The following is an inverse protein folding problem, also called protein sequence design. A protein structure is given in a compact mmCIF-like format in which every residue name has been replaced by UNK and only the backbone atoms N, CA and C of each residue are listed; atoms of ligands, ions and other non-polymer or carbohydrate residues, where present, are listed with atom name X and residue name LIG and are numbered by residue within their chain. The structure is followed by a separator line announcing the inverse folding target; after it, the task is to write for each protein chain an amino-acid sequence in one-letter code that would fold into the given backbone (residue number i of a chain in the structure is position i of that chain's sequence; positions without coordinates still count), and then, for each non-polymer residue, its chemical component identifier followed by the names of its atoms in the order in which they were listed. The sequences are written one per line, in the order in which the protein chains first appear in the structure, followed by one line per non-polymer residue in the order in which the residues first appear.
data_IF_611513061977
#
_entry.id   IF_611513061977
#
_cell.length_a   1.000
_cell.length_b   1.000
_cell.length_c   1.000
_cell.angle_alpha   90.00
_cell.angle_beta   90.00
_cell.angle_gamma   90.00
#
_symmetry.space_group_name_H-M   'P 1'
#
loop_
_entity.id
_entity.type
_entity.pdbx_description
1 polymer ?
#
# COMPACT_ATOMS: atom_id res chain seq x y z
N UNK A 1 -0.58 7.54 6.56
CA UNK A 1 -1.65 6.77 5.83
C UNK A 1 -2.79 7.44 5.78
N UNK A 2 -3.72 6.82 4.93
CA UNK A 2 -5.30 7.78 4.52
C UNK A 2 -5.93 7.19 4.58
N UNK A 3 -7.47 7.13 5.46
CA UNK A 3 -8.55 6.18 5.80
C UNK A 3 -9.57 7.49 5.86
N UNK A 4 -9.76 6.33 5.00
CA UNK A 4 -11.62 6.52 4.26
C UNK A 4 -12.53 6.70 6.12
N UNK A 5 -13.77 7.52 6.14
CA UNK A 5 -14.48 7.72 6.93
C UNK A 5 -15.06 6.24 7.58
N UNK A 6 -15.57 5.44 6.61
CA UNK A 6 -15.96 3.97 6.71
C UNK A 6 -14.92 3.00 7.02
N UNK A 7 -13.42 3.20 7.05
CA UNK A 7 -12.73 2.22 7.48
C UNK A 7 -12.34 2.50 8.97
N UNK A 8 -12.51 3.99 9.19
CA UNK A 8 -12.63 4.47 10.95
C UNK A 8 -13.91 3.59 11.56
N UNK A 9 -15.00 3.71 11.05
CA UNK A 9 -15.97 3.82 11.69
C UNK A 9 -16.34 1.65 11.80
N UNK A 10 -15.55 1.04 10.85
CA UNK A 10 -15.21 -0.59 11.25
C UNK A 10 -14.84 -1.08 12.02
N UNK A 11 -13.40 -0.12 12.09
CA UNK A 11 -12.26 -0.63 13.22
C UNK A 11 -13.00 -0.55 14.40
N UNK A 12 -13.43 1.09 14.92
CA UNK A 12 -14.41 1.24 16.25
C UNK A 12 -15.44 0.68 16.07
N UNK A 13 -16.23 -0.16 15.56
CA UNK A 13 -17.52 -1.19 15.53
C UNK A 13 -16.64 -2.57 15.82
N UNK A 14 -15.48 -3.24 15.40
CA UNK A 14 -14.63 -4.55 15.63
C UNK A 14 -14.24 -3.71 17.29
N UNK A 15 -13.53 -2.83 17.93
CA UNK A 15 -12.55 -2.92 18.26
C UNK A 15 -13.03 -2.12 20.07
N UNK A 16 -14.33 -1.76 19.57
CA UNK A 16 -15.58 -1.38 20.86
C UNK A 16 -14.95 0.17 21.28
N UNK A 17 -14.51 1.05 20.38
CA UNK A 17 -14.64 2.46 20.10
C UNK A 17 -13.17 3.10 20.88
N UNK A 18 -12.04 2.09 20.67
CA UNK A 18 -10.77 2.67 21.44
C UNK A 18 -10.03 3.12 20.27
N UNK A 19 -9.79 4.46 20.38
CA UNK A 19 -8.78 5.41 19.21
C UNK A 19 -7.01 5.16 19.40
N UNK A 20 -7.33 4.66 20.74
CA UNK A 20 -5.90 4.09 20.89
C UNK A 20 -5.03 2.76 20.08
N UNK A 21 -6.28 2.04 20.25
CA UNK A 21 -6.17 0.73 19.03
C UNK A 21 -6.34 1.06 17.76
N UNK A 22 -6.25 2.01 16.87
CA UNK A 22 -5.99 1.93 15.53
C UNK A 22 -4.90 2.43 15.02
N UNK A 23 -4.27 3.60 15.70
CA UNK A 23 -2.49 3.72 16.13
C UNK A 23 -1.54 2.23 15.92
N UNK A 24 -2.47 1.87 16.48
CA UNK A 24 -1.41 0.53 17.46
C UNK A 24 -1.62 -0.23 15.98
N UNK A 25 -2.79 -0.45 15.30
CA UNK A 25 -3.20 -1.49 14.32
C UNK A 25 -2.46 -1.10 13.28
N UNK A 26 -2.68 0.05 12.91
CA UNK A 26 -1.58 0.40 11.64
C UNK A 26 -0.29 0.47 11.42
N UNK A 27 0.40 0.42 12.90
CA UNK A 27 1.77 0.45 13.58
C UNK A 27 2.12 -1.58 13.07
N UNK A 28 0.99 -2.22 13.22
CA UNK A 28 1.44 -3.48 13.76
C UNK A 28 1.10 -4.04 11.50
N UNK A 29 0.20 -3.52 11.43
CA UNK A 29 0.00 -3.48 9.94
C UNK A 29 1.44 -3.47 8.92
N UNK A 30 1.82 -2.16 9.42
CA UNK A 30 3.02 -1.81 8.82
C UNK A 30 4.19 -2.43 9.31
N UNK A 31 4.41 -2.96 10.32
CA UNK A 31 5.40 -4.02 10.82
C UNK A 31 5.00 -5.14 10.25
N UNK A 32 4.26 -5.53 9.92
CA UNK A 32 3.89 -7.23 9.24
C UNK A 32 4.44 -6.60 7.77
N UNK A 33 4.13 -5.32 6.89
CA UNK A 33 4.64 -4.79 5.75
C UNK A 33 5.99 -5.21 5.88
N UNK A 34 6.83 -4.30 6.92
CA UNK A 34 8.90 -4.39 7.26
C UNK A 34 9.21 -5.85 6.92
N UNK A 35 8.01 -7.13 7.31
CA UNK A 35 8.86 -8.45 6.96
C UNK A 35 8.92 -8.74 5.97
N UNK A 36 7.78 -8.23 5.09
CA UNK A 36 8.34 -8.64 3.47
C UNK A 36 9.76 -7.91 2.79
N UNK A 37 10.35 -7.19 3.28
CA UNK A 37 11.31 -6.64 3.12
C UNK A 37 12.59 -6.90 3.76
N UNK A 38 12.33 -7.72 4.87
CA UNK A 38 13.42 -7.89 5.82
C UNK A 38 15.21 -8.36 5.32
N UNK A 39 15.01 -8.95 3.91
CA UNK A 39 16.32 -9.77 3.29
C UNK A 39 16.64 -8.25 2.51
N UNK A 40 15.90 -7.02 2.35
CA UNK A 40 16.97 -6.01 1.67
C UNK A 40 17.44 -5.05 2.61
N UNK A 41 19.57 -5.55 2.51
CA UNK A 41 20.11 -5.31 3.48
C UNK A 41 20.89 -3.89 3.17
N UNK A 42 21.47 -4.12 1.95
CA UNK A 42 21.97 -2.98 1.57
C UNK A 42 21.67 -1.84 0.94
N UNK A 43 21.04 -0.51 0.38
CA UNK A 43 20.64 -0.37 2.04
C UNK A 43 19.60 -0.89 2.64
N UNK A 44 19.74 -0.57 4.11
CA UNK A 44 18.34 -1.63 4.74
C UNK A 44 17.00 -0.52 4.89
N UNK A 45 15.99 -1.13 4.96
CA UNK A 45 14.48 -0.16 4.47
C UNK A 45 13.67 -0.54 5.56
N UNK A 46 13.48 0.62 6.41
CA UNK A 46 12.21 0.24 7.63
C UNK A 46 10.95 1.40 6.60
N UNK A 47 9.91 1.12 7.10
CA UNK A 47 8.56 2.00 6.90
C UNK A 47 8.19 1.83 8.35
N UNK A 48 7.97 3.61 8.29
CA UNK A 48 7.32 3.61 9.82
C UNK A 48 6.24 4.69 9.64
N UNK A 49 5.24 4.86 10.56
CA UNK A 49 4.37 5.46 10.65
C UNK A 49 4.31 7.04 10.83
N UNK A 50 4.40 7.82 10.06
CA UNK A 50 4.89 9.40 10.20
C UNK A 50 3.56 9.97 10.68
N UNK A 51 2.17 9.92 9.77
CA UNK A 51 1.13 10.28 9.88
C UNK A 51 -0.29 9.49 9.68
N UNK A 52 -1.51 10.08 10.12
CA UNK A 52 -2.85 9.81 9.46
C UNK A 52 -3.57 10.65 9.54
N UNK A 53 -3.73 10.81 8.13
CA UNK A 53 -4.71 11.71 7.66
C UNK A 53 -6.49 10.64 7.39
N UNK A 54 -7.26 11.43 8.25
CA UNK A 54 -8.99 10.70 7.69
C UNK A 54 -9.62 11.95 7.06
N UNK A 55 -9.90 10.97 6.18
CA UNK A 55 -10.88 11.99 4.80
C UNK A 55 -12.17 12.07 5.53
N UNK A 56 -12.75 13.15 5.28
CA UNK A 56 -13.93 13.95 5.51
C UNK A 56 -15.03 12.57 5.02
N UNK A 57 -16.25 13.18 5.68
CA UNK A 57 -17.20 12.51 4.75
C UNK A 57 -17.49 12.89 3.16
N UNK A 58 -17.45 13.66 2.20
CA UNK A 58 -17.14 14.17 1.54
C UNK A 58 -16.08 14.04 0.80
N UNK A 59 -14.91 13.74 1.00
CA UNK A 59 -13.81 12.96 0.69
C UNK A 59 -14.09 12.03 -0.06
N UNK A 60 -14.27 11.27 1.22
CA UNK A 60 -14.57 9.37 1.01
C UNK A 60 -15.52 8.98 0.16
N UNK A 61 -16.93 10.20 -0.07
CA UNK A 61 -17.78 9.67 -0.89
C UNK A 61 -17.24 9.76 -2.30
N UNK A 62 -16.67 11.39 -2.31
CA UNK A 62 -16.21 11.22 -3.59
C UNK A 62 -14.57 10.48 -4.23
N UNK A 63 -14.12 10.02 -3.00
CA UNK A 63 -13.00 8.85 -3.47
C UNK A 63 -14.03 7.64 -4.21
N UNK A 64 -15.24 7.30 -3.21
CA UNK A 64 -15.76 5.92 -3.44
C UNK A 64 -16.51 5.81 -4.38
N UNK A 65 -16.63 7.20 -5.38
CA UNK A 65 -18.16 7.06 -5.91
C UNK A 65 -17.45 5.76 -7.58
N UNK A 66 -18.87 5.16 -7.76
CA UNK A 66 -18.81 4.01 -8.24
C UNK A 66 -18.07 4.27 -9.35
N UNK A 67 -17.78 2.97 -10.56
CA UNK A 67 -17.29 2.93 -12.11
C UNK A 67 -15.76 3.32 -12.33
N UNK A 68 -14.91 3.99 -11.46
CA UNK A 68 -13.65 4.42 -12.06
C UNK A 68 -12.38 3.35 -11.74
N UNK A 69 -11.34 3.34 -13.23
CA UNK A 69 -10.47 2.67 -13.26
C UNK A 69 -9.49 2.63 -12.35
N UNK A 70 -8.77 1.88 -12.15
CA UNK A 70 -7.68 2.09 -11.03
C UNK A 70 -6.66 3.29 -11.13
N UNK A 71 -6.62 4.06 -12.26
CA UNK A 71 -5.29 5.38 -12.56
C UNK A 71 -6.21 6.26 -12.27
N UNK A 72 -7.39 6.68 -12.28
CA UNK A 72 -8.66 7.55 -11.58
C UNK A 72 -8.24 7.18 -9.98
N UNK A 73 -8.92 6.59 -9.40
CA UNK A 73 -8.35 6.63 -8.06
C UNK A 73 -6.95 6.76 -7.70
N UNK A 74 -5.86 6.48 -7.90
CA UNK A 74 -4.25 6.82 -8.12
C UNK A 74 -4.47 8.52 -8.04
N UNK A 75 -4.79 8.86 -9.55
CA UNK A 75 -4.99 10.52 -9.46
C UNK A 75 -5.66 11.32 -8.64
N UNK A 76 -6.53 10.73 -8.04
CA UNK A 76 -7.35 11.45 -6.98
C UNK A 76 -6.92 11.02 -5.73
N UNK A 77 -6.55 10.18 -5.39
CA UNK A 77 -5.46 10.15 -4.57
C UNK A 77 -4.18 11.08 -3.99
N UNK A 78 -3.62 11.44 -5.46
CA UNK A 78 -2.70 12.42 -5.30
C UNK A 78 -3.04 13.71 -5.36
N UNK A 79 -4.06 14.04 -6.24
CA UNK A 79 -4.76 15.03 -6.00
C UNK A 79 -5.28 15.63 -4.72
N UNK A 80 -5.95 14.62 -3.78
CA UNK A 80 -6.37 14.92 -2.43
C UNK A 80 -4.92 15.44 -1.50
N UNK A 81 -3.89 14.46 -1.78
CA UNK A 81 -2.10 14.91 -1.26
C UNK A 81 -1.60 16.19 -1.05
N UNK A 82 -2.03 16.54 -2.88
CA UNK A 82 -1.45 17.95 -3.43
C UNK A 82 -2.23 18.97 -2.25
N UNK A 83 -3.94 18.92 -2.70
CA UNK A 83 -4.84 19.64 -1.70
C UNK A 83 -4.23 19.91 -0.07
N UNK A 84 -3.95 18.62 0.46
CA UNK A 84 -3.82 18.56 1.88
C UNK A 84 -2.44 19.12 2.07
N UNK A 85 -1.30 19.08 1.05
CA UNK A 85 0.06 19.53 1.25
C UNK A 85 0.72 18.27 1.98
N UNK A 86 0.54 17.45 1.91
CA UNK A 86 1.56 15.71 2.22
C UNK A 86 2.83 15.68 1.33
N UNK A 87 4.01 15.55 2.62
CA UNK A 87 5.30 15.67 2.19
C UNK A 87 5.05 14.86 0.79
N UNK A 88 5.91 15.67 -0.17
CA UNK A 88 6.57 14.71 -1.27
C UNK A 88 7.55 13.87 -1.25
N UNK A 89 8.51 13.50 0.30
CA UNK A 89 9.37 12.29 0.50
C UNK A 89 8.40 11.29 0.96
N UNK A 90 7.37 11.62 1.44
CA UNK A 90 6.30 10.45 2.41
C UNK A 90 5.83 9.39 1.52
N UNK A 91 5.51 8.26 1.38
CA UNK A 91 5.14 7.41 1.06
C UNK A 91 3.40 7.00 1.67
N UNK A 92 2.46 7.72 0.32
CA UNK A 92 1.01 8.02 0.48
C UNK A 92 0.18 7.06 0.49
N UNK A 93 -0.53 5.78 1.35
CA UNK A 93 -1.32 5.13 1.02
C UNK A 93 -2.60 4.88 1.85
N UNK A 94 -3.61 5.00 0.88
CA UNK A 94 -5.05 4.97 1.29
C UNK A 94 -5.48 3.56 1.37
N UNK A 95 -6.03 3.37 2.91
CA UNK A 95 -6.90 2.02 3.40
C UNK A 95 -8.54 2.13 3.18
N UNK A 96 -8.97 1.11 2.36
CA UNK A 96 -10.45 1.08 2.26
C UNK A 96 -10.81 -0.19 2.74
N UNK A 97 -11.77 -0.13 3.35
CA UNK A 97 -12.69 -1.71 3.54
C UNK A 97 -13.08 -2.65 2.29
N UNK A 98 -13.63 -1.55 1.34
CA UNK A 98 -14.66 -1.98 0.46
C UNK A 98 -13.75 -2.67 -0.60
N UNK A 99 -14.52 -3.79 -1.59
CA UNK A 99 -14.11 -4.44 -2.75
C UNK A 99 -14.24 -3.35 -3.67
N UNK A 100 -13.69 -2.72 -4.75
CA UNK A 100 -13.81 -1.62 -5.69
C UNK A 100 -13.72 -2.78 -6.75
N UNK A 101 -14.82 -2.64 -7.44
CA UNK A 101 -14.90 -3.48 -8.81
C UNK A 101 -14.10 -2.85 -9.92
N UNK A 102 -13.32 -3.97 -10.77
CA UNK A 102 -12.33 -3.48 -11.85
C UNK A 102 -11.09 -3.00 -11.59
N UNK A 103 -10.66 -3.27 -10.47
CA UNK A 103 -9.26 -2.80 -9.64
C UNK A 103 -8.71 -4.09 -10.19
N UNK A 104 -7.54 -3.39 -10.65
CA UNK A 104 -6.33 -3.95 -11.00
C UNK A 104 -5.41 -4.12 -9.57
N UNK A 105 -5.34 -5.07 -9.21
CA UNK A 105 -4.70 -5.06 -7.56
C UNK A 105 -2.89 -4.66 -7.70
N UNK A 106 -2.79 -4.64 -9.02
CA UNK A 106 -1.04 -4.68 -9.14
C UNK A 106 -1.07 -3.29 -9.53
N UNK A 107 -1.80 -2.22 -10.09
CA UNK A 107 -1.80 -0.75 -10.38
C UNK A 107 -2.40 0.15 -9.67
N UNK A 108 -2.27 -0.52 -8.52
CA UNK A 108 -2.92 0.51 -6.98
C UNK A 108 -2.14 0.86 -6.46
N UNK A 109 -1.08 1.40 -7.06
CA UNK A 109 -0.13 2.49 -6.88
C UNK A 109 0.83 2.72 -7.82
N UNK A 110 1.66 4.31 -8.13
CA UNK A 110 2.49 4.52 -9.46
C UNK A 110 3.51 3.38 -8.69
N UNK A 111 4.10 3.22 -9.96
CA UNK A 111 5.27 2.53 -10.60
C UNK A 111 6.76 3.57 -10.22
N UNK A 112 7.35 2.81 -9.22
CA UNK A 112 9.16 3.99 -9.28
C UNK A 112 8.35 5.22 -8.60
N UNK A 113 7.20 5.05 -7.48
CA UNK A 113 6.97 6.67 -6.84
C UNK A 113 7.61 7.04 -6.15
N UNK A 114 8.59 6.60 -5.46
CA UNK A 114 9.48 6.50 -4.17
C UNK A 114 10.19 7.96 -4.52
N UNK A 115 10.46 8.98 -3.50
CA UNK A 115 11.15 10.44 -3.76
C UNK A 115 11.09 11.05 -4.84
N UNK A 116 9.34 10.86 -5.15
CA UNK A 116 9.00 11.45 -6.70
C UNK A 116 7.69 12.20 -5.89
N UNK A 117 7.10 13.01 -7.29
CA UNK A 117 5.73 13.40 -6.60
C UNK A 117 4.69 12.32 -6.49
N UNK A 118 5.16 11.16 -6.72
CA UNK A 118 3.89 9.93 -7.26
C UNK A 118 4.31 8.87 -5.87
N UNK A 119 4.32 9.44 -4.97
CA UNK A 119 4.71 8.30 -3.79
C UNK A 119 3.31 8.17 -3.48
N UNK A 120 2.40 7.64 -4.53
CA UNK A 120 0.65 7.35 -3.82
C UNK A 120 0.44 5.86 -4.13
N UNK A 121 -0.70 5.17 -3.35
CA UNK A 121 -1.30 3.64 -3.25
C UNK A 121 -2.61 3.93 -2.84
N UNK A 122 -3.05 2.55 -2.86
CA UNK A 122 -4.39 1.83 -2.41
C UNK A 122 -4.37 0.87 -2.14
N UNK A 123 -5.32 0.60 -1.31
CA UNK A 123 -5.69 -0.79 -1.13
C UNK A 123 -6.45 -1.25 -0.51
N UNK A 124 -7.45 -2.65 -0.57
CA UNK A 124 -8.27 -2.91 0.64
C UNK A 124 -7.16 -3.36 2.09
N UNK A 125 -8.07 -3.54 3.02
CA UNK A 125 -7.78 -3.65 4.67
C UNK A 125 -9.21 -4.16 5.39
N UNK A 126 -9.60 -4.85 5.63
CA UNK A 126 -10.95 -5.07 6.64
C UNK A 126 -11.30 -4.51 7.97
N UNK A 127 -10.12 -3.73 8.42
CA UNK A 127 -9.89 -3.29 9.42
C UNK A 127 -9.62 -4.29 11.04
N UNK A 128 -9.67 -5.50 10.32
CA UNK A 128 -9.93 -6.57 11.64
C UNK A 128 -8.80 -7.28 11.38
N UNK A 129 -8.05 -8.55 10.74
CA UNK A 129 -7.53 -9.08 10.75
C UNK A 129 -6.41 -9.26 9.68
N UNK A 130 -5.40 -7.61 9.35
CA UNK A 130 -4.72 -7.44 8.52
C UNK A 130 -4.94 -8.10 7.52
N UNK A 131 -5.74 -7.91 6.94
CA UNK A 131 -6.09 -8.90 5.38
C UNK A 131 -5.14 -7.81 4.37
N UNK A 132 -5.08 -6.52 4.83
CA UNK A 132 -4.61 -5.63 3.55
C UNK A 132 -2.97 -5.62 3.23
N UNK A 133 -2.47 -6.51 4.48
CA UNK A 133 -0.71 -6.57 4.89
C UNK A 133 0.10 -7.27 3.26
N UNK A 134 -0.41 -8.34 2.91
CA UNK A 134 0.36 -8.39 1.43
C UNK A 134 -0.01 -7.38 -0.13
N UNK A 135 -1.16 -6.62 0.13
CA UNK A 135 -1.84 -5.59 -1.14
C UNK A 135 -0.87 -4.21 -0.48
N UNK A 136 -0.86 -4.16 0.61
CA UNK A 136 0.37 -3.04 1.16
C UNK A 136 1.97 -3.11 1.04
N UNK A 137 2.50 -4.27 1.38
CA UNK A 137 3.25 -5.07 0.74
C UNK A 137 4.19 -4.89 -0.46
N UNK A 138 2.65 -5.18 -1.92
CA UNK A 138 2.88 -5.24 -2.91
C UNK A 138 2.98 -3.85 -3.54
N UNK A 139 2.26 -2.96 -3.07
CA UNK A 139 2.12 -1.56 -3.44
C UNK A 139 3.48 -1.09 -3.05
N UNK A 140 4.25 -1.53 -2.15
CA UNK A 140 5.09 -0.61 -1.79
C UNK A 140 6.73 -0.89 -2.61
N UNK A 141 6.40 -2.18 -2.73
CA UNK A 141 7.51 -2.89 -3.85
C UNK A 141 7.62 -2.39 -5.05
N UNK A 142 6.30 -1.80 -6.08
CA UNK A 142 6.30 -0.97 -7.04
C UNK A 142 6.64 0.48 -6.79
N UNK A 143 6.10 1.30 -5.61
CA UNK A 143 6.60 2.68 -5.27
C UNK A 143 7.79 2.43 -5.23
N UNK A 144 8.87 1.47 -4.73
CA UNK A 144 9.91 1.78 -4.78
C UNK A 144 10.53 0.86 -5.95
N UNK A 145 10.04 0.87 -7.11
CA UNK A 145 10.65 0.05 -8.82
C UNK A 145 10.54 -1.35 -8.88
N UNK A 146 9.89 -2.19 -8.09
CA UNK A 146 9.63 -3.79 -8.36
C UNK A 146 8.82 -3.70 -9.76
N UNK A 147 9.17 -5.00 -10.78
CA UNK A 147 8.33 -5.25 -11.30
C UNK A 147 7.63 -6.26 -10.97
N UNK A 148 6.43 -6.67 -11.67
CA UNK A 148 5.92 -7.79 -12.03
C UNK A 148 6.92 -9.32 -11.71
N UNK A 149 6.72 -10.30 -11.00
CA UNK A 149 7.55 -11.17 -11.48
C UNK A 149 7.31 -11.81 -13.08
N UNK A 150 7.04 -11.15 -13.88
CA UNK A 150 7.13 -11.84 -15.45
C UNK A 150 8.01 -11.54 -16.09
N UNK A 151 8.95 -11.20 -15.40
CA UNK A 151 10.62 -10.61 -16.53
C UNK A 151 11.44 -11.79 -16.43
N UNK A 152 12.85 -11.91 -17.59
CA UNK A 152 13.28 -12.80 -17.30
C UNK A 152 14.49 -13.38 -15.69
N UNK A 153 14.10 -14.22 -15.40
CA UNK A 153 14.79 -14.90 -14.39
C UNK A 153 14.21 -14.78 -12.77
N UNK A 154 12.69 -14.63 -13.16
CA UNK A 154 11.36 -14.36 -12.23
C UNK A 154 10.57 -15.05 -12.93
N UNK A 155 10.57 -14.86 -13.97
CA UNK A 155 8.79 -15.21 -14.55
C UNK A 155 8.11 -16.64 -14.11
N UNK A 156 8.46 -17.47 -13.64
CA UNK A 156 8.16 -18.67 -12.95
C UNK A 156 7.76 -18.92 -11.37
N UNK A 157 8.38 -17.28 -10.88
CA UNK A 157 8.35 -17.42 -9.18
C UNK A 157 6.91 -17.25 -8.75
N UNK A 158 7.15 -17.74 -7.60
CA UNK A 158 5.03 -17.37 -7.16
C UNK A 158 5.89 -16.28 -5.72
N UNK A 159 6.49 -15.47 -5.55
CA UNK A 159 6.69 -14.64 -4.72
C UNK A 159 5.87 -13.52 -4.86
N UNK A 160 5.79 -12.39 -3.92
CA UNK A 160 4.62 -11.16 -3.58
C UNK A 160 4.67 -10.89 -5.07
N UNK A 161 5.49 -10.64 -5.82
CA UNK A 161 5.37 -10.06 -6.95
C UNK A 161 4.95 -10.60 -8.38
N UNK A 162 4.39 -12.04 -8.36
CA UNK A 162 4.19 -12.92 -9.19
C UNK A 162 2.39 -12.88 -8.74
N UNK A 163 2.04 -12.50 -7.89
CA UNK A 163 0.12 -12.36 -7.73
C UNK A 163 -0.07 -13.34 -7.44
N UNK A 164 0.57 -15.17 -7.25
CA UNK A 164 -0.10 -15.57 -6.47
C UNK A 164 -0.22 -16.09 -5.61
N UNK A 165 -1.60 -15.66 -5.05
CA UNK A 165 -2.36 -15.40 -3.59
C UNK A 165 -2.25 -16.86 -2.79
N UNK A 166 -1.60 -17.83 -3.45
CA UNK A 166 -2.37 -19.41 -2.98
C UNK A 166 -0.76 -20.02 -2.72
N UNK A 167 0.52 -19.23 -3.25
CA UNK A 167 1.87 -19.23 -3.31
C UNK A 167 2.26 -19.42 -1.47
N UNK A 168 2.73 -20.18 -0.98
CA UNK A 168 3.65 -20.22 0.19
C UNK A 168 4.62 -19.13 0.00
N UNK A 169 5.31 -19.00 -0.85
CA UNK A 169 6.14 -17.43 -0.90
C UNK A 169 5.84 -16.49 -1.42
N UNK A 170 4.24 -15.79 -1.48
CA UNK A 170 3.83 -14.67 -1.44
C UNK A 170 3.72 -13.87 -0.71
N UNK A 171 4.41 -14.08 0.50
CA UNK A 171 5.32 -13.31 2.22
C UNK A 171 6.52 -12.88 1.78
N UNK A 172 6.99 -13.27 0.38
CA UNK A 172 8.80 -13.04 0.42
C UNK A 172 8.75 -12.12 -0.98
N UNK A 173 9.87 -11.54 -1.14
CA UNK A 173 10.12 -10.79 -2.45
C UNK A 173 11.20 -12.00 -3.16
N UNK A 174 11.20 -11.93 -4.78
CA UNK A 174 11.60 -12.46 -5.17
C UNK A 174 13.15 -12.13 -5.50
N UNK A 175 14.33 -12.31 -5.84
CA UNK A 175 15.23 -12.00 -6.26
C UNK A 175 15.23 -10.75 -7.07
N UNK A 176 14.88 -10.77 -8.03
CA UNK A 176 14.00 -9.71 -9.23
C UNK A 176 13.89 -8.63 -8.18
N UNK A 177 13.04 -8.53 -7.71
CA UNK A 177 12.24 -7.23 -6.80
C UNK A 177 12.98 -6.93 -5.84
N UNK A 178 13.61 -7.99 -4.98
CA UNK A 178 14.78 -7.26 -4.16
C UNK A 178 15.90 -6.55 -5.17
N UNK A 179 16.50 -6.51 -6.45
CA UNK A 179 17.71 -6.24 -7.33
C UNK A 179 17.22 -4.86 -7.30
N UNK A 180 15.50 -4.90 -8.27
CA UNK A 180 14.91 -3.73 -8.34
C UNK A 180 14.87 -2.66 -7.03
N UNK A 181 14.30 -2.89 -6.22
CA UNK A 181 14.42 -1.82 -5.16
C UNK A 181 15.70 -1.16 -4.57
N UNK A 182 17.08 -2.21 -4.38
CA UNK A 182 18.15 -1.95 -4.18
C UNK A 182 18.64 -0.91 -4.85
N UNK A 183 18.55 -0.77 -6.01
CA UNK A 183 18.82 -0.34 -6.99
C UNK A 183 18.15 0.83 -6.73
N UNK A 184 16.88 1.36 -6.59
CA UNK A 184 16.01 2.23 -6.63
C UNK A 184 17.07 3.07 -5.74
N UNK A 185 16.98 2.13 -4.25
CA UNK A 185 17.80 2.85 -3.08
C UNK A 185 19.39 3.71 -2.97
N UNK A 186 19.44 3.31 -4.14
CA UNK A 186 20.87 3.65 -4.44
C UNK A 186 21.55 4.81 -5.51
N UNK A 187 20.04 5.42 -6.12
CA UNK A 187 19.73 6.29 -7.48
C UNK A 187 18.72 6.82 -7.60
#
# INVERSE_FOLDING_TARGET
MVLVDQYRNLFLGYHRNQTASLDVYLQALLNSVNLFFRDIKCPSLEFVLVDIYNMTNNESGTFLATNKSTEEYLYQLQELGIKHKFPSDDLVFLLHPYNLQGINEFQTSFFDGFCNTRGYGFGQDDARTFSGVTMVARLFARLLGANADNIAGCKDSTYLMANNRSSPDKHTLSNCSKTNIQHKLQT
#
